data_IF_437284101376
#
_entry.id   IF_437284101376
#
_cell.length_a   1.000
_cell.length_b   1.000
_cell.length_c   1.000
_cell.angle_alpha   90.00
_cell.angle_beta   90.00
_cell.angle_gamma   90.00
#
_symmetry.space_group_name_H-M   'P 1'
#
loop_
_entity.id
_entity.type
_entity.pdbx_description
1 polymer ?
#
# COMPACT_ATOMS: atom_id res chain seq x y z
N UNK A 1 1.37 14.47 13.31
CA UNK A 1 1.71 13.35 12.68
C UNK A 1 1.03 14.45 11.25
N UNK A 2 2.24 13.52 9.92
CA UNK A 2 2.60 14.38 8.55
C UNK A 2 0.88 12.82 8.16
N UNK A 3 0.11 13.93 7.38
CA UNK A 3 -0.74 13.30 7.08
C UNK A 3 -0.52 12.53 5.69
N UNK A 4 -0.93 11.53 5.06
CA UNK A 4 -0.98 10.79 3.98
C UNK A 4 -1.31 11.78 2.39
N UNK A 5 -0.58 11.98 1.26
CA UNK A 5 -0.65 12.65 0.40
C UNK A 5 -0.91 11.26 -1.01
N UNK A 6 -1.30 11.64 -2.05
CA UNK A 6 -1.31 11.07 -3.55
C UNK A 6 -0.04 11.72 -4.03
N UNK A 7 1.03 10.92 -4.12
CA UNK A 7 2.19 10.74 -4.55
C UNK A 7 3.32 10.88 -3.58
N UNK A 8 2.99 10.50 -2.24
CA UNK A 8 3.61 10.09 -1.22
C UNK A 8 4.55 8.53 -1.59
N UNK A 9 5.67 8.52 -1.04
CA UNK A 9 6.45 7.23 -1.13
C UNK A 9 5.71 6.81 0.63
N UNK A 10 5.72 5.40 0.52
CA UNK A 10 5.44 5.10 2.22
C UNK A 10 5.71 3.45 2.33
N UNK A 11 6.27 2.67 3.34
CA UNK A 11 6.68 1.57 3.37
C UNK A 11 4.99 0.65 4.26
N UNK A 12 5.53 -0.24 3.47
CA UNK A 12 4.27 -1.62 4.64
C UNK A 12 4.62 -1.88 5.36
N UNK A 13 4.45 -1.83 6.77
CA UNK A 13 4.48 -2.35 7.74
C UNK A 13 4.23 -3.57 8.15
N UNK A 14 3.16 -3.87 7.72
CA UNK A 14 2.41 -4.85 8.68
C UNK A 14 2.09 -5.65 7.44
N UNK A 15 2.09 -7.35 7.33
CA UNK A 15 1.69 -8.13 6.05
C UNK A 15 0.36 -7.51 5.54
N UNK A 16 0.58 -7.51 3.46
CA UNK A 16 -0.58 -7.18 3.04
C UNK A 16 -0.65 -8.65 2.38
N UNK A 17 -1.61 -9.40 2.06
CA UNK A 17 -1.97 -10.18 1.42
C UNK A 17 -2.56 -9.99 0.11
N UNK A 18 -2.08 -10.37 -1.54
CA UNK A 18 -3.25 -10.00 -2.16
C UNK A 18 -3.27 -11.15 -3.18
N UNK A 19 -4.49 -11.43 -3.56
CA UNK A 19 -4.59 -12.51 -4.38
C UNK A 19 -4.41 -12.15 -5.94
N UNK A 20 -3.87 -12.64 -6.44
CA UNK A 20 -3.61 -12.07 -7.72
C UNK A 20 -4.38 -13.07 -8.71
N UNK A 21 -4.59 -12.56 -9.73
CA UNK A 21 -5.93 -13.27 -11.06
C UNK A 21 -5.26 -15.05 -11.11
N UNK A 22 -3.93 -14.94 -11.26
CA UNK A 22 -3.67 -16.56 -11.04
C UNK A 22 -4.11 -17.62 -9.76
N UNK A 23 -4.55 -17.15 -9.03
CA UNK A 23 -5.06 -18.06 -7.74
C UNK A 23 -4.20 -17.50 -6.53
N UNK A 24 -3.18 -16.98 -7.19
CA UNK A 24 -1.83 -16.80 -5.95
C UNK A 24 -1.62 -16.11 -5.29
N UNK A 25 -1.74 -16.13 -3.45
CA UNK A 25 -1.61 -15.32 -3.05
C UNK A 25 -0.19 -14.91 -2.60
N UNK A 26 0.33 -13.22 -2.66
CA UNK A 26 1.70 -12.94 -2.29
C UNK A 26 1.30 -11.96 -1.36
N UNK A 27 2.23 -12.07 -0.49
CA UNK A 27 2.61 -11.32 0.85
C UNK A 27 3.28 -10.40 0.88
N UNK A 28 3.18 -8.95 0.80
CA UNK A 28 3.82 -7.61 0.97
C UNK A 28 4.49 -7.22 2.09
N UNK A 29 5.48 -6.78 2.55
CA UNK A 29 5.96 -6.80 3.86
C UNK A 29 7.46 -5.72 3.40
N UNK A 30 7.59 -4.62 4.31
CA UNK A 30 9.00 -4.30 4.10
C UNK A 30 9.06 -3.30 2.15
N UNK A 31 8.14 -3.21 1.90
CA UNK A 31 7.92 -2.96 0.30
C UNK A 31 7.75 -1.19 0.51
N UNK A 32 8.52 -0.58 -0.47
CA UNK A 32 8.09 1.03 -0.94
C UNK A 32 7.25 0.84 -1.52
N UNK A 33 6.16 1.73 -1.67
CA UNK A 33 4.83 1.74 -2.63
C UNK A 33 4.62 3.21 -2.48
N UNK A 34 3.89 3.35 -3.74
CA UNK A 34 3.42 4.68 -4.23
C UNK A 34 1.89 4.84 -3.80
N UNK A 35 1.32 6.31 -2.86
CA UNK A 35 -0.33 6.05 -2.72
C UNK A 35 -0.41 7.36 -3.96
N UNK A 36 -1.40 6.24 -4.66
CA UNK A 36 -2.26 6.72 -5.50
C UNK A 36 -3.41 8.02 -5.65
N UNK A 37 -3.87 7.38 -4.18
CA UNK A 37 -4.88 8.12 -3.53
C UNK A 37 -5.50 7.76 -2.18
N UNK A 38 -5.79 8.77 -1.44
CA UNK A 38 -6.05 8.80 -0.08
C UNK A 38 -7.38 8.58 -0.06
N UNK A 39 -7.70 7.19 1.01
CA UNK A 39 -9.50 6.83 1.59
C UNK A 39 -9.23 7.35 2.81
N UNK A 40 -10.23 7.38 3.68
CA UNK A 40 -10.51 7.51 5.11
C UNK A 40 -9.56 6.70 5.48
N UNK A 41 -9.66 5.33 5.62
CA UNK A 41 -8.71 4.56 6.39
C UNK A 41 -7.91 3.74 6.16
N UNK A 42 -7.58 4.11 4.22
CA UNK A 42 -6.93 3.35 3.76
C UNK A 42 -6.44 3.76 2.41
N UNK A 43 -5.69 3.58 2.07
CA UNK A 43 -4.64 4.36 0.93
C UNK A 43 -4.66 3.34 -0.16
N UNK A 44 -4.43 3.80 -1.26
CA UNK A 44 -4.53 3.63 -2.37
C UNK A 44 -3.40 3.31 -3.08
N UNK A 45 -2.36 2.38 -3.04
CA UNK A 45 -1.32 1.72 -3.73
C UNK A 45 -0.87 1.23 -4.51
N UNK A 46 -0.37 1.87 -5.24
CA UNK A 46 0.90 1.35 -6.57
C UNK A 46 1.65 0.18 -5.99
N UNK A 47 1.80 -0.90 -6.05
CA UNK A 47 2.24 -2.11 -5.61
C UNK A 47 3.29 -2.82 -6.62
N UNK A 48 3.10 -2.02 -7.56
CA UNK A 48 4.09 -2.70 -8.92
C UNK A 48 3.25 -4.01 -9.57
N UNK A 49 1.66 -3.84 -9.05
CA UNK A 49 1.29 -4.81 -9.75
C UNK A 49 -0.08 -4.49 -10.76
N UNK A 50 -0.62 -5.15 -12.01
CA UNK A 50 -1.40 -4.74 -13.06
C UNK A 50 -2.77 -3.73 -11.91
N UNK A 51 -2.68 -3.76 -11.12
CA UNK A 51 -3.85 -3.06 -10.06
C UNK A 51 -3.05 -2.48 -9.03
N UNK A 52 -3.77 -1.15 -8.46
CA UNK A 52 -3.40 -1.14 -7.01
C UNK A 52 -3.98 -1.18 -6.36
N UNK A 53 -4.05 -1.68 -4.90
CA UNK A 53 -4.43 -2.06 -4.07
C UNK A 53 -4.96 -1.18 -2.82
N UNK A 54 -6.24 -1.22 -2.10
CA UNK A 54 -6.61 -0.50 -0.64
C UNK A 54 -5.77 -1.21 0.43
N UNK A 55 -4.90 -0.23 0.74
CA UNK A 55 -3.31 -0.46 1.97
C UNK A 55 -4.04 0.19 3.45
N UNK A 56 -4.40 -0.44 4.48
CA UNK A 56 -4.68 0.17 5.45
C UNK A 56 -3.69 1.03 5.72
N UNK A 57 -4.20 2.27 6.77
CA UNK A 57 -3.35 3.56 7.10
C UNK A 57 -2.35 2.61 8.24
N UNK A 58 -3.03 2.02 9.22
CA UNK A 58 -2.36 1.11 9.86
C UNK A 58 -1.13 0.28 9.63
N UNK A 59 -1.24 -0.26 8.39
CA UNK A 59 -0.22 -0.92 7.90
C UNK A 59 1.17 -0.08 6.68
N UNK A 60 0.54 1.25 6.63
CA UNK A 60 1.59 1.80 6.16
C UNK A 60 2.42 2.69 7.33
N UNK A 61 3.53 3.51 6.46
CA UNK A 61 4.66 4.18 7.62
C UNK A 61 4.80 5.16 6.61
N UNK A 62 5.19 6.42 6.81
CA UNK A 62 5.58 7.78 5.92
C UNK A 62 7.20 7.44 5.73
N UNK A 63 7.70 7.32 4.39
CA UNK A 63 9.19 7.40 4.39
C UNK A 63 9.39 8.68 4.41
N UNK A 64 10.30 9.01 4.97
CA UNK A 64 10.86 10.77 5.31
C UNK A 64 11.64 11.30 3.78
#
# INVERSE_FOLDING_TARGET
MRKFKAGDTVCIIKPVCVRKKSGNIEVYQGCMVKVVKVGFDSCFCDIGLNKPVYIPKTHLRMVA
#
